data_IF_795543105184
#
_entry.id   IF_795543105184
#
_cell.length_a   1.000
_cell.length_b   1.000
_cell.length_c   1.000
_cell.angle_alpha   90.00
_cell.angle_beta   90.00
_cell.angle_gamma   90.00
#
_symmetry.space_group_name_H-M   'P 1'
#
loop_
_entity.id
_entity.type
_entity.pdbx_description
1 polymer ?
#
# COMPACT_ATOMS: atom_id res chain seq x y z
N UNK A 1 31.67 18.23 7.86
CA UNK A 1 30.54 18.22 6.92
C UNK A 1 29.22 18.08 7.44
N UNK A 2 28.37 18.99 7.59
CA UNK A 2 27.03 18.49 8.62
C UNK A 2 26.32 18.28 7.79
N UNK A 3 25.83 16.64 8.09
CA UNK A 3 25.14 15.86 7.53
C UNK A 3 23.41 16.60 8.09
N UNK A 4 22.95 17.38 7.12
CA UNK A 4 21.62 17.84 7.19
C UNK A 4 20.72 16.79 7.47
N UNK A 5 20.30 16.35 8.67
CA UNK A 5 19.24 15.60 8.99
C UNK A 5 18.18 16.09 7.62
N UNK A 6 17.52 14.89 7.65
CA UNK A 6 16.24 15.12 6.67
C UNK A 6 15.16 16.33 7.60
N UNK A 7 14.59 17.18 7.43
CA UNK A 7 13.42 17.83 8.42
C UNK A 7 12.35 16.54 8.03
N UNK A 8 11.65 15.94 8.77
CA UNK A 8 9.80 15.01 8.43
C UNK A 8 9.49 15.66 7.28
N UNK A 9 9.74 16.51 7.15
CA UNK A 9 8.78 16.85 5.89
C UNK A 9 8.93 17.04 4.46
N UNK A 10 10.81 16.01 4.23
CA UNK A 10 11.12 16.00 3.02
C UNK A 10 11.44 14.20 2.82
N UNK A 11 11.29 13.26 3.58
CA UNK A 11 11.05 11.79 3.42
C UNK A 11 10.01 11.60 2.12
N UNK A 12 10.20 11.10 1.23
CA UNK A 12 9.17 10.31 0.71
C UNK A 12 8.18 9.68 1.12
N UNK A 13 6.69 9.76 0.14
CA UNK A 13 5.64 8.71 0.99
C UNK A 13 5.56 7.36 0.15
N UNK A 14 5.30 6.57 0.77
CA UNK A 14 5.06 4.96 0.07
C UNK A 14 3.80 5.01 -0.45
N UNK A 15 3.62 4.53 -1.78
CA UNK A 15 2.04 3.85 -2.14
C UNK A 15 2.37 2.64 -2.66
N UNK A 16 1.62 1.47 -1.86
CA UNK A 16 1.98 -0.14 -2.72
C UNK A 16 0.65 -0.43 -3.14
N UNK A 17 0.94 -0.51 -4.82
CA UNK A 17 0.20 -0.49 -5.89
C UNK A 17 -0.02 0.22 -6.60
N UNK A 18 0.47 0.02 -8.05
CA UNK A 18 0.28 0.88 -8.55
C UNK A 18 -1.19 -0.15 -10.26
N UNK A 19 -1.99 -0.01 -9.05
CA UNK A 19 -3.83 0.19 -10.06
C UNK A 19 -3.94 1.65 -10.75
N UNK A 20 -5.29 0.92 -10.78
CA UNK A 20 -5.74 2.44 -11.00
C UNK A 20 -5.41 3.46 -9.57
N UNK A 21 -6.58 2.94 -8.62
CA UNK A 21 -6.29 4.22 -7.91
C UNK A 21 -4.75 4.41 -7.03
N UNK A 22 -4.20 3.45 -6.82
CA UNK A 22 -2.59 3.45 -6.67
C UNK A 22 -1.92 4.83 -7.15
N UNK A 23 -1.98 4.67 -8.71
CA UNK A 23 -1.60 5.29 -9.61
C UNK A 23 -2.22 7.05 -9.62
N UNK A 24 -3.20 7.25 -9.47
CA UNK A 24 -3.76 8.17 -9.05
C UNK A 24 -3.81 9.03 -7.92
N UNK A 25 -3.54 8.29 -6.60
CA UNK A 25 -2.88 8.48 -5.33
C UNK A 25 -1.62 8.71 -5.08
N UNK A 26 -0.74 8.22 -5.90
CA UNK A 26 0.45 8.89 -6.29
C UNK A 26 0.85 9.72 -6.99
N UNK A 27 0.25 10.13 -8.26
CA UNK A 27 0.12 11.14 -8.61
C UNK A 27 -0.13 12.73 -7.65
N UNK A 28 -1.24 12.35 -7.14
CA UNK A 28 -2.02 13.25 -6.33
C UNK A 28 -0.84 14.09 -5.07
N UNK A 29 -0.21 12.73 -4.58
CA UNK A 29 0.81 12.94 -3.67
C UNK A 29 1.95 13.86 -4.11
N UNK A 30 2.72 13.18 -5.36
CA UNK A 30 3.83 13.78 -6.14
C UNK A 30 3.46 15.31 -6.07
N UNK A 31 2.56 15.72 -6.63
CA UNK A 31 2.09 17.17 -6.08
C UNK A 31 3.19 18.05 -5.10
N UNK A 32 3.44 17.63 -3.82
CA UNK A 32 3.70 18.03 -2.94
C UNK A 32 5.07 17.47 -2.47
N UNK A 33 5.42 15.97 -2.92
CA UNK A 33 6.22 14.85 -1.80
C UNK A 33 7.29 14.26 -2.61
N UNK A 34 7.87 13.83 -2.99
CA UNK A 34 8.62 12.01 -3.67
C UNK A 34 7.87 11.61 -3.13
N UNK A 35 7.03 10.50 -4.41
CA UNK A 35 6.14 9.19 -3.52
C UNK A 35 7.25 7.92 -4.25
N UNK A 36 7.22 6.92 -3.82
CA UNK A 36 7.95 5.73 -4.05
C UNK A 36 6.75 5.06 -3.86
N UNK A 37 6.46 4.26 -5.28
CA UNK A 37 5.05 3.80 -5.97
C UNK A 37 5.80 2.49 -6.48
N UNK A 38 5.62 1.41 -5.36
CA UNK A 38 6.08 0.11 -5.49
C UNK A 38 4.91 -1.02 -6.36
N UNK A 39 4.94 -1.68 -7.15
CA UNK A 39 4.92 -2.68 -7.80
C UNK A 39 5.25 -3.86 -7.71
N UNK A 40 4.94 -4.96 -8.08
CA UNK A 40 5.16 -6.16 -8.11
C UNK A 40 6.15 -6.55 -9.60
N UNK A 41 5.39 -6.34 -10.04
CA UNK A 41 5.22 -6.53 -11.83
C UNK A 41 6.74 -5.86 -12.13
N UNK A 42 7.84 -6.00 -12.40
CA UNK A 42 9.05 -5.21 -13.12
C UNK A 42 8.41 -4.62 -14.53
N UNK A 43 7.72 -5.29 -15.27
CA UNK A 43 7.47 -4.69 -16.23
C UNK A 43 6.24 -3.32 -16.23
N UNK A 44 5.58 -3.55 -15.14
CA UNK A 44 5.06 -1.88 -15.01
C UNK A 44 5.97 -1.14 -14.26
N UNK A 45 7.01 -1.25 -13.47
CA UNK A 45 8.61 -0.48 -13.23
C UNK A 45 8.65 0.31 -14.77
N UNK A 46 9.09 -1.02 -15.53
CA UNK A 46 9.95 -0.59 -16.63
C UNK A 46 9.06 0.40 -17.18
N UNK A 47 8.06 -0.09 -17.39
CA UNK A 47 6.97 0.73 -18.64
C UNK A 47 7.21 2.23 -17.43
N UNK A 48 6.62 2.65 -16.56
CA UNK A 48 6.89 3.77 -15.64
C UNK A 48 8.16 5.21 -15.90
N UNK A 49 9.02 3.67 -16.08
CA UNK A 49 10.78 4.38 -16.28
C UNK A 49 10.39 5.08 -17.43
N UNK A 50 10.25 3.91 -18.48
CA UNK A 50 10.50 4.53 -20.00
C UNK A 50 9.51 5.22 -20.63
N UNK A 51 8.10 5.64 -20.26
CA UNK A 51 7.16 6.21 -20.81
C UNK A 51 6.40 7.16 -20.26
N UNK A 52 6.89 7.19 -18.60
CA UNK A 52 5.78 7.96 -17.70
C UNK A 52 4.63 7.58 -17.78
N UNK A 53 3.82 6.71 -17.91
CA UNK A 53 2.44 6.01 -18.20
C UNK A 53 2.13 4.67 -17.71
N UNK A 54 1.49 5.22 -16.95
CA UNK A 54 0.89 3.60 -15.91
C UNK A 54 -0.55 3.50 -16.49
N UNK A 55 -1.47 2.59 -16.67
CA UNK A 55 -2.86 2.36 -16.71
C UNK A 55 -3.25 3.78 -17.02
N UNK A 56 -3.06 4.41 -18.36
CA UNK A 56 -3.43 5.53 -19.27
C UNK A 56 -3.16 7.14 -18.17
N UNK A 57 -2.68 6.42 -17.44
CA UNK A 57 -2.16 8.13 -16.69
C UNK A 57 -0.73 8.03 -16.80
N UNK A 58 -0.62 9.38 -17.39
CA UNK A 58 0.71 10.10 -16.73
C UNK A 58 1.09 10.19 -15.56
N UNK A 59 2.10 9.76 -15.10
CA UNK A 59 2.61 9.76 -13.99
C UNK A 59 3.85 10.94 -13.49
N UNK A 60 3.54 11.60 -12.63
CA UNK A 60 4.39 12.54 -11.62
C UNK A 60 5.72 12.23 -12.13
N UNK A 61 6.83 13.58 -12.49
CA UNK A 61 7.82 13.17 -12.16
C UNK A 61 8.68 12.88 -10.78
N UNK A 62 7.76 13.23 -9.92
CA UNK A 62 8.29 12.87 -8.22
C UNK A 62 8.03 11.59 -8.35
N UNK A 63 7.18 10.56 -9.42
CA UNK A 63 6.93 9.20 -8.93
C UNK A 63 7.89 8.36 -9.01
N UNK A 64 8.55 7.42 -7.99
CA UNK A 64 9.85 6.90 -8.81
C UNK A 64 9.32 5.81 -8.68
N UNK A 65 9.09 4.38 -9.19
CA UNK A 65 9.12 3.16 -9.28
C UNK A 65 9.93 2.19 -8.67
N UNK A 66 9.53 1.15 -7.84
CA UNK A 66 10.17 0.48 -6.62
C UNK A 66 9.42 -0.79 -6.92
N UNK A 67 10.26 -2.12 -7.01
CA UNK A 67 9.81 -3.80 -6.35
C UNK A 67 10.19 -3.94 -4.73
N UNK A 68 10.51 -3.16 -4.08
CA UNK A 68 12.00 -3.18 -2.75
C UNK A 68 10.75 -2.81 -1.81
N UNK A 69 9.67 -3.86 -1.58
CA UNK A 69 9.61 -3.39 -0.13
C UNK A 69 10.24 -2.60 1.21
N UNK A 70 11.28 -3.38 1.42
CA UNK A 70 12.19 -2.76 2.39
C UNK A 70 13.00 -1.73 2.01
N UNK A 71 13.15 -1.78 0.49
CA UNK A 71 13.47 -0.12 0.70
C UNK A 71 12.73 1.03 0.60
N UNK A 72 11.51 0.77 0.70
CA UNK A 72 10.25 2.02 0.45
C UNK A 72 9.87 2.02 2.08
N UNK A 73 9.98 0.72 2.86
CA UNK A 73 9.91 1.07 4.22
C UNK A 73 10.60 2.09 4.88
N UNK A 74 12.40 1.87 4.59
CA UNK A 74 13.19 2.73 5.37
C UNK A 74 13.56 3.74 4.71
N UNK A 75 12.52 4.36 3.99
CA UNK A 75 12.59 5.55 3.29
C UNK A 75 11.09 6.45 4.03
N UNK A 76 10.43 5.95 3.81
CA UNK A 76 8.86 6.43 3.71
C UNK A 76 8.55 5.90 5.13
N UNK A 77 8.15 6.74 6.14
CA UNK A 77 7.41 6.95 7.66
C UNK A 77 5.50 6.97 7.42
N UNK A 78 5.25 7.27 5.97
CA UNK A 78 3.65 7.18 5.63
C UNK A 78 3.62 6.51 4.05
N UNK A 79 2.86 5.47 4.71
CA UNK A 79 2.82 4.08 3.44
C UNK A 79 1.36 3.99 3.04
N UNK A 80 1.04 4.21 2.00
CA UNK A 80 -0.37 3.92 1.55
C UNK A 80 -0.54 2.47 1.02
N UNK A 81 -1.13 1.06 1.49
CA UNK A 81 -1.09 -0.03 0.57
C UNK A 81 -2.56 0.68 0.26
N UNK A 82 -2.89 -0.22 -1.09
CA UNK A 82 -3.80 0.32 -2.42
C UNK A 82 -3.67 -0.52 -3.17
N UNK A 83 -4.40 -1.94 -2.68
CA UNK A 83 -4.28 -3.48 -3.28
C UNK A 83 -5.42 -4.11 -3.24
N UNK A 84 -5.83 -4.83 -3.98
CA UNK A 84 -6.92 -5.96 -3.59
C UNK A 84 -7.21 -6.36 -2.18
N UNK A 85 -8.57 -6.51 -1.75
CA UNK A 85 -8.05 -7.06 -0.34
C UNK A 85 -7.95 -8.79 0.05
N UNK A 86 -8.12 -9.41 -1.01
CA UNK A 86 -7.71 -10.62 -1.25
C UNK A 86 -5.89 -11.13 -1.41
N UNK A 87 -5.37 -10.03 -1.53
CA UNK A 87 -4.08 -9.99 -1.49
C UNK A 87 -3.34 -9.21 -0.11
N UNK A 88 -4.53 -8.50 0.67
CA UNK A 88 -3.78 -7.49 1.57
C UNK A 88 -3.04 -8.21 2.68
N UNK A 89 -3.32 -8.99 2.88
CA UNK A 89 -2.53 -10.06 4.15
C UNK A 89 -1.56 -10.72 4.08
N UNK A 90 -1.13 -11.12 3.09
CA UNK A 90 0.21 -11.76 2.57
C UNK A 90 0.78 -10.54 1.90
N UNK A 91 0.88 -9.06 1.08
CA UNK A 91 0.90 -7.98 1.66
C UNK A 91 1.90 -7.32 2.55
N UNK A 92 1.18 -7.04 3.96
CA UNK A 92 1.52 -7.03 5.01
C UNK A 92 2.38 -7.49 6.24
N UNK A 93 2.23 -9.14 5.70
CA UNK A 93 3.16 -10.24 6.44
C UNK A 93 4.64 -9.83 5.65
N UNK A 94 4.55 -9.69 4.24
CA UNK A 94 6.02 -9.01 3.58
C UNK A 94 6.28 -8.08 4.26
N UNK A 95 5.69 -6.80 3.91
CA UNK A 95 5.65 -5.90 4.72
C UNK A 95 6.57 -5.70 6.14
N UNK A 96 5.93 -6.24 6.95
CA UNK A 96 5.67 -6.70 8.63
C UNK A 96 7.57 -6.60 8.87
N UNK A 97 8.32 -7.09 8.28
CA UNK A 97 9.72 -7.14 9.12
C UNK A 97 10.40 -6.32 8.81
N UNK A 98 9.99 -5.25 8.02
CA UNK A 98 10.49 -3.46 7.80
C UNK A 98 9.79 -2.57 8.33
N UNK A 99 8.57 -2.75 8.97
CA UNK A 99 7.89 -2.03 9.79
C UNK A 99 8.39 -1.81 11.46
N UNK A 100 8.39 -0.58 11.63
CA UNK A 100 8.53 -0.15 12.63
C UNK A 100 7.04 0.72 13.31
N UNK A 101 6.67 0.87 15.06
CA UNK A 101 5.72 1.95 15.55
C UNK A 101 5.80 3.18 15.06
N UNK A 102 6.66 3.43 14.75
CA UNK A 102 6.53 4.83 14.07
C UNK A 102 5.95 4.98 12.70
N UNK A 103 5.75 3.80 11.74
CA UNK A 103 4.86 4.13 10.40
C UNK A 103 3.62 4.06 10.62
N UNK A 104 3.19 5.08 9.48
CA UNK A 104 1.85 4.92 9.70
C UNK A 104 1.38 4.61 8.35
N UNK A 105 0.36 3.48 8.52
CA UNK A 105 0.05 2.79 7.37
C UNK A 105 -1.31 3.32 6.92
N UNK A 106 -1.72 3.94 6.08
CA UNK A 106 -3.22 4.60 5.36
C UNK A 106 -3.36 3.71 4.31
N UNK A 107 -4.55 2.68 4.59
CA UNK A 107 -4.93 2.01 3.37
C UNK A 107 -6.03 2.03 2.70
N UNK A 108 -6.11 2.18 1.17
CA UNK A 108 -7.08 2.32 0.50
C UNK A 108 -7.75 1.51 -0.03
N UNK A 109 -7.71 -0.03 0.46
CA UNK A 109 -8.49 -1.09 -0.01
C UNK A 109 -9.49 -1.04 0.96
N UNK A 110 -10.57 -1.24 -0.47
CA UNK A 110 -12.15 -1.67 -0.05
C UNK A 110 -12.52 -3.10 0.42
N UNK A 111 -12.93 -3.53 0.49
CA UNK A 111 -13.81 -4.88 1.28
C UNK A 111 -13.24 -5.45 2.72
N UNK A 112 -13.01 -6.67 2.82
CA UNK A 112 -12.64 -8.08 4.20
C UNK A 112 -11.40 -8.21 3.81
N UNK A 113 -11.16 -9.12 4.92
CA UNK A 113 -10.33 -9.88 4.92
C UNK A 113 -11.25 -11.26 5.51
N UNK A 114 -11.07 -11.95 4.76
CA UNK A 114 -12.37 -13.14 5.03
C UNK A 114 -11.50 -14.37 5.09
N UNK A 115 -11.32 -15.32 6.04
CA UNK A 115 -10.65 -16.79 6.10
C UNK A 115 -11.73 -17.76 6.66
N UNK A 116 -11.58 -18.41 5.62
CA UNK A 116 -12.81 -19.90 5.69
C UNK A 116 -12.14 -20.96 6.61
N UNK A 117 -12.88 -21.78 6.57
CA UNK A 117 -12.56 -23.39 7.47
C UNK A 117 -12.40 -24.12 6.18
N UNK A 118 -11.37 -24.95 6.24
CA UNK A 118 -10.78 -26.00 5.08
C UNK A 118 -11.66 -26.44 4.59
N UNK A 119 -11.75 -26.19 3.35
CA UNK A 119 -12.61 -27.38 2.85
C UNK A 119 -14.08 -26.12 2.16
N UNK A 120 -13.89 -24.89 2.48
CA UNK A 120 -15.18 -24.28 2.71
C UNK A 120 -14.46 -23.03 1.78
N UNK A 121 -15.99 -22.27 0.63
CA UNK A 121 -15.98 -21.39 -0.19
C UNK A 121 -17.05 -20.65 0.41
N UNK A 122 -16.57 -19.12 0.09
CA UNK A 122 -17.78 -18.23 0.21
C UNK A 122 -19.21 -18.74 -0.81
N UNK A 123 -19.30 -19.02 -1.63
CA UNK A 123 -20.49 -19.77 -2.24
C UNK A 123 -21.63 -20.78 -1.51
N UNK A 124 -20.29 -21.80 -0.45
CA UNK A 124 -21.11 -23.11 0.26
C UNK A 124 -20.83 -22.34 1.44
N UNK A 125 -20.66 -21.40 2.33
CA UNK A 125 -20.84 -21.51 3.17
C UNK A 125 -22.01 -20.75 3.65
N UNK A 126 -22.87 -21.24 5.10
CA UNK A 126 -24.38 -21.02 4.83
C UNK A 126 -24.37 -19.58 6.15
N UNK A 127 -23.32 -19.67 6.60
CA UNK A 127 -23.31 -17.96 7.42
C UNK A 127 -21.72 -17.93 7.52
N UNK A 128 -21.32 -16.39 7.71
CA UNK A 128 -20.44 -16.03 8.44
C UNK A 128 -20.05 -15.66 9.31
N UNK A 129 -19.55 -15.79 10.74
CA UNK A 129 -19.02 -15.92 11.28
C UNK A 129 -18.10 -14.64 11.48
N UNK A 130 -18.51 -13.41 12.90
CA UNK A 130 -17.82 -12.19 12.71
C UNK A 130 -16.26 -13.16 12.72
N UNK A 131 -15.47 -13.48 13.52
CA UNK A 131 -14.37 -14.53 13.59
C UNK A 131 -13.71 -14.60 12.17
N UNK A 132 -14.58 -14.72 11.39
CA UNK A 132 -14.16 -15.43 10.31
C UNK A 132 -13.98 -14.06 8.92
N UNK A 133 -14.75 -12.54 9.54
CA UNK A 133 -13.77 -11.59 8.82
C UNK A 133 -13.64 -10.47 9.39
N UNK A 134 -12.32 -9.61 9.01
CA UNK A 134 -11.70 -8.76 9.15
C UNK A 134 -11.59 -7.80 8.33
N UNK A 135 -11.57 -6.28 9.00
CA UNK A 135 -11.31 -5.24 8.17
C UNK A 135 -9.93 -5.11 7.76
N UNK A 136 -9.25 -4.54 6.89
CA UNK A 136 -8.08 -4.48 6.67
C UNK A 136 -7.40 -3.72 7.52
N UNK A 137 -7.44 -2.64 8.25
CA UNK A 137 -6.99 -2.00 9.88
C UNK A 137 -7.20 -3.30 10.32
N UNK A 138 -7.84 -4.20 11.02
CA UNK A 138 -7.60 -5.23 12.15
C UNK A 138 -6.17 -6.63 11.33
N UNK A 139 -6.16 -6.80 10.13
CA UNK A 139 -5.50 -7.09 9.67
C UNK A 139 -4.05 -6.92 9.87
N UNK A 140 -3.69 -5.20 9.20
CA UNK A 140 -2.57 -4.09 10.19
C UNK A 140 -2.27 -4.54 10.77
N UNK A 141 -2.72 -4.70 11.85
CA UNK A 141 -2.40 -4.85 13.69
C UNK A 141 -2.29 -6.33 14.08
N UNK A 142 -3.01 -6.92 13.10
CA UNK A 142 -2.54 -8.32 13.73
C UNK A 142 -1.21 -8.81 13.06
N UNK A 143 -0.92 -8.34 11.88
CA UNK A 143 0.39 -9.03 10.59
C UNK A 143 1.32 -8.05 11.02
N UNK A 144 1.34 -6.62 11.77
CA UNK A 144 2.30 -5.85 11.64
C UNK A 144 2.66 -5.09 13.14
N UNK A 145 3.61 -4.66 13.35
CA UNK A 145 4.08 -3.61 14.32
C UNK A 145 3.29 -2.70 14.16
N UNK A 146 2.77 -2.03 13.47
CA UNK A 146 1.90 -0.43 13.12
C UNK A 146 1.10 -0.59 14.04
N UNK A 147 1.45 0.42 14.90
CA UNK A 147 -0.33 1.13 15.52
C UNK A 147 -0.99 2.40 15.30
N UNK A 148 -0.12 3.09 13.92
CA UNK A 148 -1.08 4.19 13.41
C UNK A 148 -1.41 3.95 12.40
N UNK A 149 -2.64 3.73 12.22
CA UNK A 149 -3.46 3.24 11.20
C UNK A 149 -4.71 3.82 10.60
N UNK A 150 -5.05 4.55 9.41
CA UNK A 150 -6.07 4.77 8.87
C UNK A 150 -6.22 4.02 7.58
N UNK A 151 -7.59 5.28 7.57
CA UNK A 151 -8.44 4.38 6.29
C UNK A 151 -8.62 5.74 5.08
N UNK A 152 -8.40 5.41 3.63
CA UNK A 152 -8.75 6.43 3.09
C UNK A 152 -9.89 5.57 2.47
N UNK A 153 -11.07 6.36 2.55
CA UNK A 153 -12.70 5.75 2.82
C UNK A 153 -13.44 7.19 1.95
N UNK A 154 -14.22 7.04 0.93
CA UNK A 154 -15.15 7.86 0.04
C UNK A 154 -15.59 6.90 -0.75
N UNK A 155 -16.31 7.76 -1.82
CA UNK A 155 -16.55 7.52 -2.93
C UNK A 155 -15.63 6.94 -4.47
N UNK A 156 -14.76 5.93 -4.11
CA UNK A 156 -13.52 6.19 -4.98
C UNK A 156 -13.84 5.05 -5.77
N UNK A 157 -14.36 5.49 -7.04
CA UNK A 157 -14.33 4.98 -8.11
C UNK A 157 -12.89 3.92 -8.66
N UNK A 158 -13.22 3.01 -8.76
CA UNK A 158 -11.89 1.99 -8.97
C UNK A 158 -12.10 1.87 -11.18
#
# INVERSE_FOLDING_TARGET
>A
MTSKSLSDNDKPVGVIGAGNFGSVVANLLARQRKVLLYARDENVIRQIINTRVNRGHTMHHDVMPTNDLGSLARQCDVIFPIIPSEHFRGLITQLSPHLHPYHILIHGTKGFDVTLPEGQSIDTIATLDRSMVKTISEVIREESVAVRVGCLAGPNLS
#
